data_IF_732616660116
#
_entry.id   IF_732616660116
#
_cell.length_a   1.000
_cell.length_b   1.000
_cell.length_c   1.000
_cell.angle_alpha   90.00
_cell.angle_beta   90.00
_cell.angle_gamma   90.00
#
_symmetry.space_group_name_H-M   'P 1'
#
loop_
_entity.id
_entity.type
_entity.pdbx_description
1 polymer ?
#
# COMPACT_ATOMS: atom_id res chain seq x y z
N UNK A 1 35.90 -42.53 27.68
CA UNK A 1 36.86 -41.83 28.72
C UNK A 1 38.11 -41.69 27.21
N UNK A 2 38.01 -41.15 26.10
CA UNK A 2 39.55 -40.99 25.86
C UNK A 2 39.38 -39.28 24.74
N UNK A 3 40.12 -38.78 24.82
CA UNK A 3 40.43 -37.52 24.76
C UNK A 3 39.88 -36.49 23.41
N UNK A 4 39.70 -35.11 23.92
CA UNK A 4 38.88 -34.72 22.74
C UNK A 4 40.26 -34.19 21.61
N UNK A 5 39.52 -34.36 20.41
CA UNK A 5 40.95 -33.27 19.20
C UNK A 5 40.53 -32.14 19.18
N UNK A 6 40.89 -31.05 19.55
CA UNK A 6 41.17 -29.69 19.47
C UNK A 6 41.52 -29.56 17.85
N UNK A 7 40.31 -29.24 17.11
CA UNK A 7 40.70 -28.98 15.78
C UNK A 7 40.17 -27.10 15.50
N UNK A 8 41.42 -26.53 15.84
CA UNK A 8 41.73 -25.28 15.45
C UNK A 8 41.51 -24.89 14.03
N UNK A 9 40.51 -24.36 13.92
CA UNK A 9 39.98 -24.17 12.20
C UNK A 9 40.72 -22.62 11.85
N UNK A 10 42.31 -22.75 11.64
CA UNK A 10 42.93 -21.61 11.11
C UNK A 10 42.03 -21.01 10.09
N UNK A 11 41.83 -19.85 10.33
CA UNK A 11 41.23 -18.28 9.49
C UNK A 11 42.30 -18.17 8.47
N UNK A 12 42.17 -18.75 7.13
CA UNK A 12 42.66 -18.74 6.17
C UNK A 12 42.84 -17.45 5.69
N UNK A 13 43.26 -16.50 5.49
CA UNK A 13 43.24 -15.48 4.85
C UNK A 13 43.24 -15.37 2.99
N UNK A 14 42.18 -15.34 2.54
CA UNK A 14 41.79 -15.07 1.29
C UNK A 14 42.30 -13.96 0.73
N UNK A 15 43.50 -13.63 0.64
CA UNK A 15 44.10 -12.06 0.26
C UNK A 15 44.73 -12.59 -1.27
N UNK A 16 43.97 -11.88 -2.64
CA UNK A 16 44.74 -12.02 -3.47
C UNK A 16 43.81 -12.86 -4.67
N UNK A 17 42.85 -12.23 -4.99
CA UNK A 17 42.61 -12.59 -6.72
C UNK A 17 41.06 -11.13 -7.11
N UNK A 18 41.95 -9.79 -7.20
CA UNK A 18 41.51 -8.76 -7.98
C UNK A 18 41.09 -9.33 -9.37
N UNK A 19 40.36 -9.56 -10.36
CA UNK A 19 40.32 -9.48 -11.37
C UNK A 19 39.38 -8.14 -11.74
N UNK A 20 40.21 -6.93 -12.19
CA UNK A 20 39.87 -6.03 -12.59
C UNK A 20 39.16 -6.63 -13.41
N UNK A 21 38.01 -6.29 -14.00
CA UNK A 21 36.69 -6.46 -14.98
C UNK A 21 36.68 -5.05 -15.65
N UNK A 22 37.16 -4.74 -16.86
CA UNK A 22 37.21 -3.96 -17.62
C UNK A 22 36.06 -3.38 -17.72
N UNK A 23 35.88 -1.94 -17.27
CA UNK A 23 34.69 -1.24 -17.74
C UNK A 23 34.53 -0.59 -19.05
N UNK A 24 33.83 -1.64 -20.19
CA UNK A 24 33.92 -0.64 -21.39
C UNK A 24 32.20 -1.98 -21.73
N UNK A 25 31.72 -1.45 -21.50
CA UNK A 25 30.07 -1.52 -22.24
C UNK A 25 29.07 -0.37 -21.78
N UNK A 26 29.55 0.66 -21.82
CA UNK A 26 28.50 2.04 -21.75
C UNK A 26 29.05 2.94 -22.65
N UNK A 27 29.52 3.23 -23.64
CA UNK A 27 29.19 4.13 -25.28
C UNK A 27 28.84 2.99 -26.46
N UNK A 28 27.44 3.47 -26.74
CA UNK A 28 27.55 3.61 -28.29
C UNK A 28 25.95 3.61 -28.13
N UNK A 29 25.24 4.77 -29.54
CA UNK A 29 24.32 5.22 -29.53
C UNK A 29 23.87 6.65 -28.80
N UNK A 30 24.62 7.72 -29.05
CA UNK A 30 24.37 9.03 -29.41
C UNK A 30 24.35 8.86 -31.16
N UNK A 31 23.24 8.87 -31.79
CA UNK A 31 23.36 9.08 -33.27
C UNK A 31 23.11 10.95 -33.36
N UNK A 32 24.72 11.38 -33.38
CA UNK A 32 24.55 13.01 -34.04
C UNK A 32 23.13 13.12 -34.97
N UNK A 33 22.25 13.40 -34.85
CA UNK A 33 21.84 14.32 -35.77
C UNK A 33 22.35 15.93 -35.94
N UNK A 34 22.80 15.76 -37.34
CA UNK A 34 23.20 17.18 -37.80
C UNK A 34 22.20 18.15 -38.08
N UNK A 35 23.31 19.35 -37.43
CA UNK A 35 23.03 20.56 -37.73
C UNK A 35 22.43 21.01 -39.56
N UNK A 36 21.05 20.93 -40.07
CA UNK A 36 20.99 21.34 -41.55
C UNK A 36 19.64 22.40 -41.42
N UNK A 37 19.94 23.83 -41.84
CA UNK A 37 19.01 24.86 -42.09
C UNK A 37 18.56 25.72 -41.26
N UNK A 38 19.08 26.66 -40.86
CA UNK A 38 18.93 28.34 -40.83
C UNK A 38 18.63 28.78 -41.91
N UNK A 39 17.62 29.17 -41.96
CA UNK A 39 16.86 30.06 -42.80
C UNK A 39 15.52 29.94 -43.76
N UNK A 40 14.70 30.14 -42.89
CA UNK A 40 12.82 30.16 -43.73
C UNK A 40 12.32 30.89 -42.36
N UNK A 41 11.71 32.43 -42.69
CA UNK A 41 11.02 32.91 -42.34
C UNK A 41 9.92 32.32 -42.50
N UNK A 42 8.44 32.80 -41.29
CA UNK A 42 7.27 32.70 -41.11
C UNK A 42 6.59 31.25 -41.80
N UNK A 43 6.71 29.88 -40.57
CA UNK A 43 5.32 29.55 -39.99
C UNK A 43 5.45 29.25 -39.19
N UNK A 44 4.47 30.40 -38.46
CA UNK A 44 3.79 29.98 -37.12
C UNK A 44 3.74 28.76 -36.15
N UNK A 45 4.80 28.32 -35.57
CA UNK A 45 4.44 27.22 -35.02
C UNK A 45 3.82 26.61 -34.40
N UNK A 46 2.28 25.98 -34.26
CA UNK A 46 1.55 25.35 -33.84
C UNK A 46 2.00 24.46 -32.57
N UNK A 47 2.35 24.97 -31.67
CA UNK A 47 2.23 24.15 -30.16
C UNK A 47 0.88 23.25 -29.91
N UNK A 48 1.05 22.13 -29.30
CA UNK A 48 -0.24 21.42 -28.71
C UNK A 48 -0.23 21.99 -27.31
N UNK A 49 -1.27 22.86 -26.76
CA UNK A 49 -1.29 23.27 -25.35
C UNK A 49 -0.75 22.68 -24.44
N UNK A 50 -1.06 20.72 -24.10
CA UNK A 50 -0.14 20.61 -23.09
C UNK A 50 1.17 20.88 -23.07
N UNK A 51 2.29 20.68 -23.96
CA UNK A 51 3.44 21.30 -24.61
C UNK A 51 3.64 22.53 -24.00
N UNK A 52 3.17 23.21 -24.22
CA UNK A 52 2.99 25.04 -24.35
C UNK A 52 2.90 25.17 -22.40
N UNK A 53 1.79 24.47 -21.71
CA UNK A 53 1.53 24.58 -20.46
C UNK A 53 2.72 23.91 -19.87
N UNK A 54 3.67 22.63 -19.92
CA UNK A 54 4.91 22.17 -19.71
C UNK A 54 6.10 22.82 -19.67
N UNK A 55 5.96 23.99 -21.19
CA UNK A 55 7.36 24.57 -21.05
C UNK A 55 7.32 25.75 -20.42
N UNK A 56 5.65 26.16 -19.96
CA UNK A 56 5.62 27.47 -18.73
C UNK A 56 6.07 26.94 -17.55
N UNK A 57 5.72 25.66 -17.22
CA UNK A 57 5.86 24.93 -16.19
C UNK A 57 7.74 25.48 -15.68
N UNK A 58 8.51 24.59 -16.78
CA UNK A 58 9.34 24.27 -16.29
C UNK A 58 10.44 26.04 -16.69
N UNK A 59 10.16 26.87 -17.15
CA UNK A 59 10.23 28.47 -17.49
C UNK A 59 10.19 29.25 -16.34
N UNK A 60 9.26 28.48 -15.76
CA UNK A 60 8.67 29.91 -14.66
C UNK A 60 8.73 29.23 -13.26
N UNK A 61 9.26 28.18 -13.25
CA UNK A 61 9.55 27.04 -12.26
C UNK A 61 8.34 27.34 -11.06
N UNK A 62 7.01 27.25 -12.07
CA UNK A 62 5.63 27.01 -11.22
C UNK A 62 5.27 25.53 -11.35
N UNK A 63 4.46 25.24 -10.60
CA UNK A 63 3.31 23.83 -10.69
C UNK A 63 2.15 24.13 -11.38
N UNK A 64 1.75 23.37 -12.30
CA UNK A 64 0.55 23.56 -12.96
C UNK A 64 -0.03 22.07 -12.84
N UNK A 65 -1.03 22.58 -12.32
CA UNK A 65 -2.34 21.22 -11.44
C UNK A 65 -3.56 21.19 -12.80
N UNK A 66 -3.95 20.16 -13.35
CA UNK A 66 -5.21 20.25 -14.40
C UNK A 66 -5.53 19.23 -14.26
N UNK A 67 -7.01 18.64 -14.92
CA UNK A 67 -7.35 17.17 -14.91
C UNK A 67 -7.09 16.95 -16.55
N UNK A 68 -6.44 16.09 -17.14
CA UNK A 68 -6.67 15.75 -17.95
C UNK A 68 -7.83 16.08 -19.53
N UNK A 69 -8.41 15.02 -19.24
CA UNK A 69 -9.69 14.91 -19.26
C UNK A 69 -10.30 16.47 -19.88
N UNK A 70 -10.08 17.66 -19.17
CA UNK A 70 -10.28 19.01 -19.39
C UNK A 70 -9.80 19.57 -19.83
N UNK A 71 -8.93 19.24 -20.74
CA UNK A 71 -7.61 20.49 -21.83
C UNK A 71 -7.82 19.57 -22.98
N UNK A 72 -8.43 20.39 -23.70
CA UNK A 72 -8.79 20.33 -25.56
C UNK A 72 -7.39 19.74 -25.66
N UNK A 73 -7.28 19.21 -26.96
CA UNK A 73 -6.37 19.39 -27.47
C UNK A 73 -6.35 19.68 -28.65
N UNK A 74 -5.49 21.10 -28.72
CA UNK A 74 -5.75 22.20 -29.54
C UNK A 74 -4.33 22.25 -29.11
N UNK A 75 -3.94 22.80 -30.83
CA UNK A 75 -3.03 24.19 -31.26
C UNK A 75 -2.99 25.06 -31.02
N UNK A 76 -1.75 25.70 -30.21
CA UNK A 76 -1.90 26.92 -29.89
C UNK A 76 -0.47 28.08 -30.80
N UNK A 77 -0.88 29.00 -31.10
CA UNK A 77 0.57 30.01 -31.73
C UNK A 77 1.55 30.13 -30.74
N UNK A 78 2.90 29.90 -30.86
CA UNK A 78 4.13 30.17 -30.53
C UNK A 78 4.10 31.55 -29.55
N UNK A 79 3.43 32.33 -30.58
CA UNK A 79 3.59 34.18 -29.96
C UNK A 79 2.70 34.07 -28.33
N UNK A 80 2.16 32.91 -27.93
CA UNK A 80 1.41 33.16 -26.41
C UNK A 80 2.15 33.16 -25.68
N UNK A 81 3.48 32.34 -26.03
CA UNK A 81 4.86 31.94 -24.67
C UNK A 81 5.59 33.84 -24.38
N UNK A 82 5.27 34.23 -24.99
CA UNK A 82 6.01 36.15 -24.58
C UNK A 82 5.39 36.96 -23.88
N UNK A 83 5.96 37.22 -22.60
CA UNK A 83 5.45 37.85 -21.53
C UNK A 83 5.62 37.62 -20.18
N UNK A 84 4.97 38.48 -18.89
CA UNK A 84 4.90 37.63 -17.70
C UNK A 84 3.93 36.42 -17.74
N UNK A 85 4.73 36.08 -16.36
CA UNK A 85 4.01 34.38 -16.27
C UNK A 85 2.09 34.94 -16.29
N UNK A 86 1.72 35.90 -15.76
CA UNK A 86 0.43 35.91 -15.96
C UNK A 86 -0.25 36.28 -17.10
N UNK A 87 -0.04 36.72 -17.91
CA UNK A 87 -0.01 36.97 -19.54
C UNK A 87 0.13 36.28 -20.07
N UNK A 88 1.22 34.75 -20.00
CA UNK A 88 1.40 33.95 -20.48
C UNK A 88 0.12 32.85 -20.05
N UNK A 89 0.23 32.82 -18.54
CA UNK A 89 -1.16 31.90 -18.57
C UNK A 89 -2.65 32.28 -18.80
N UNK A 90 -2.40 33.56 -19.36
CA UNK A 90 -4.50 33.74 -19.65
C UNK A 90 -4.17 33.68 -21.05
N UNK A 91 -2.71 34.03 -22.06
CA UNK A 91 -2.62 33.71 -23.43
C UNK A 91 -3.11 32.56 -23.93
N UNK A 92 -2.97 31.51 -22.82
CA UNK A 92 -2.77 29.64 -23.10
C UNK A 92 -4.67 29.64 -22.58
N UNK A 93 -5.01 30.22 -21.73
CA UNK A 93 -6.28 29.56 -20.53
C UNK A 93 -7.49 30.23 -21.63
N UNK A 94 -7.52 31.31 -22.23
CA UNK A 94 -8.82 32.16 -22.43
C UNK A 94 -8.88 31.70 -23.76
N UNK A 95 -7.76 31.20 -24.62
CA UNK A 95 -8.85 30.80 -26.11
C UNK A 95 -9.28 29.22 -25.65
N UNK A 96 -8.93 28.59 -24.18
CA UNK A 96 -9.60 27.56 -24.03
C UNK A 96 -10.52 27.09 -23.18
N UNK A 97 -11.16 28.44 -23.11
CA UNK A 97 -11.86 28.27 -21.74
C UNK A 97 -11.80 28.35 -20.61
N UNK A 98 -10.63 28.03 -20.22
CA UNK A 98 -9.94 27.42 -18.95
C UNK A 98 -9.71 28.84 -18.18
N UNK A 99 -9.76 28.58 -16.78
CA UNK A 99 -9.14 29.39 -15.91
C UNK A 99 -8.46 29.26 -15.01
N UNK A 100 -7.78 29.99 -14.41
CA UNK A 100 -6.91 29.69 -13.23
C UNK A 100 -7.22 29.96 -11.91
N UNK A 101 -7.01 28.96 -10.65
CA UNK A 101 -6.83 30.19 -9.60
C UNK A 101 -5.41 29.63 -8.54
N UNK A 102 -4.89 30.62 -8.65
CA UNK A 102 -3.05 30.16 -7.64
C UNK A 102 -3.59 30.24 -6.29
N UNK A 103 -2.54 29.00 -5.82
CA UNK A 103 -2.63 28.66 -4.48
C UNK A 103 -0.88 28.66 -4.17
N UNK A 104 -0.57 29.87 -3.26
CA UNK A 104 1.44 30.00 -3.79
C UNK A 104 2.11 29.55 -5.00
N UNK A 105 2.95 28.61 -4.68
CA UNK A 105 3.47 28.63 -6.11
C UNK A 105 2.86 27.31 -7.11
N UNK A 106 1.25 26.76 -6.75
CA UNK A 106 0.50 25.84 -7.56
C UNK A 106 -0.71 26.89 -7.97
N UNK A 107 -0.45 26.20 -9.51
CA UNK A 107 -1.64 27.16 -10.28
C UNK A 107 -2.58 25.97 -10.65
N UNK A 108 -3.70 25.97 -10.11
CA UNK A 108 -5.03 24.75 -10.96
C UNK A 108 -5.75 25.49 -12.11
N UNK A 109 -5.73 24.78 -12.73
CA UNK A 109 -6.94 25.32 -13.86
C UNK A 109 -8.08 24.37 -13.89
N UNK A 110 -9.00 25.27 -14.17
CA UNK A 110 -10.36 24.87 -14.05
C UNK A 110 -11.66 25.31 -15.23
N UNK A 111 -12.36 24.58 -15.93
CA UNK A 111 -13.13 24.92 -17.03
C UNK A 111 -14.20 25.58 -16.40
N UNK A 112 -14.93 26.85 -17.00
CA UNK A 112 -16.08 28.08 -16.92
C UNK A 112 -17.08 27.18 -17.53
N UNK A 113 -18.20 26.78 -16.47
CA UNK A 113 -19.71 26.04 -16.67
C UNK A 113 -20.71 27.67 -17.01
N UNK A 114 -20.96 27.70 -18.25
CA UNK A 114 -21.62 28.75 -19.12
C UNK A 114 -23.09 28.70 -17.78
N UNK A 115 -23.74 29.88 -17.23
CA UNK A 115 -24.82 29.52 -16.85
C UNK A 115 -25.45 30.06 -17.94
N UNK A 116 -26.53 29.47 -18.64
CA UNK A 116 -27.97 29.35 -19.42
C UNK A 116 -28.98 30.18 -18.63
N UNK A 117 -29.27 30.82 -18.98
CA UNK A 117 -30.78 31.48 -18.38
C UNK A 117 -31.80 31.06 -18.99
N UNK A 118 -33.44 30.65 -18.61
CA UNK A 118 -34.60 30.59 -19.51
C UNK A 118 -34.75 29.49 -19.31
N UNK A 119 -35.94 28.94 -18.88
CA UNK A 119 -37.23 29.93 -18.58
C UNK A 119 -38.47 28.74 -18.30
N UNK A 120 -39.41 29.13 -16.92
CA UNK A 120 -40.16 28.55 -16.52
C UNK A 120 -41.21 29.22 -16.83
N UNK A 121 -42.70 28.14 -17.94
CA UNK A 121 -43.86 28.57 -18.14
C UNK A 121 -44.74 27.10 -17.53
N UNK A 122 -45.43 27.31 -16.57
CA UNK A 122 -46.78 26.72 -16.79
C UNK A 122 -46.89 24.78 -16.28
N UNK A 123 -47.64 25.01 -14.80
CA UNK A 123 -48.82 24.35 -14.39
C UNK A 123 -49.88 23.96 -15.61
N UNK A 124 -51.01 22.82 -15.33
CA UNK A 124 -51.31 22.88 -13.68
C UNK A 124 -51.93 21.41 -13.02
N UNK A 125 -52.68 20.97 -12.16
CA UNK A 125 -54.07 20.29 -11.95
C UNK A 125 -53.79 19.15 -11.84
N UNK A 126 -54.96 17.98 -10.71
CA UNK A 126 -55.55 18.10 -9.67
C UNK A 126 -55.73 16.83 -9.43
N UNK A 127 -56.53 16.93 -7.87
CA UNK A 127 -56.91 16.10 -7.57
C UNK A 127 -56.85 14.37 -6.96
N UNK A 128 -56.97 14.07 -5.35
CA UNK A 128 -56.98 12.68 -4.91
C UNK A 128 -58.46 12.42 -4.76
N UNK A 129 -58.59 11.03 -4.43
CA UNK A 129 -59.35 11.12 -3.43
C UNK A 129 -58.81 9.65 -2.37
N UNK A 130 -58.96 9.68 -1.18
CA UNK A 130 -59.48 8.89 -0.04
C UNK A 130 -59.55 7.28 -0.19
N UNK A 131 -59.30 6.42 0.77
CA UNK A 131 -59.36 6.64 2.24
C UNK A 131 -59.08 5.73 3.27
N UNK A 132 -58.60 6.03 4.87
CA UNK A 132 -59.08 4.98 6.10
C UNK A 132 -58.76 3.60 6.26
N UNK A 133 -58.62 3.24 7.61
CA UNK A 133 -58.34 3.72 8.60
C UNK A 133 -58.03 2.65 9.85
N UNK A 134 -57.18 3.04 11.36
CA UNK A 134 -56.80 2.55 12.59
C UNK A 134 -56.73 0.79 13.25
N UNK A 135 -55.53 0.14 13.58
CA UNK A 135 -55.85 0.38 14.98
C UNK A 135 -55.26 -0.70 15.86
N UNK A 136 -54.99 -0.08 17.43
CA UNK A 136 -54.51 -1.06 18.84
C UNK A 136 -52.81 -0.59 18.84
N UNK A 137 -52.88 0.21 19.61
CA UNK A 137 -51.92 0.21 21.03
C UNK A 137 -51.85 -1.27 21.68
N UNK A 138 -50.92 -1.93 22.68
CA UNK A 138 -50.52 -2.94 22.90
C UNK A 138 -49.32 -2.35 23.98
N UNK A 139 -49.90 -1.83 25.28
CA UNK A 139 -48.86 -1.61 26.54
C UNK A 139 -48.45 -2.82 27.14
N UNK A 140 -47.91 -3.22 27.17
CA UNK A 140 -46.67 -4.15 28.20
C UNK A 140 -46.65 -3.84 29.61
N UNK A 141 -47.35 -3.70 30.30
CA UNK A 141 -47.12 -3.73 32.40
C UNK A 141 -46.10 -4.96 32.56
N UNK A 142 -44.89 -4.55 33.40
CA UNK A 142 -44.05 -5.32 33.57
C UNK A 142 -43.67 -4.91 35.49
N UNK A 143 -44.98 -5.42 36.66
CA UNK A 143 -44.30 -4.74 37.79
C UNK A 143 -44.73 -6.04 38.26
N UNK A 144 -43.64 -6.24 39.15
CA UNK A 144 -43.75 -7.36 40.23
C UNK A 144 -43.14 -8.26 40.05
N UNK A 145 -41.84 -8.63 40.27
CA UNK A 145 -41.63 -9.78 41.75
C UNK A 145 -40.45 -9.97 42.26
N UNK A 146 -40.33 -9.25 43.50
CA UNK A 146 -39.88 -10.44 44.56
C UNK A 146 -38.47 -9.54 45.41
N UNK A 147 -38.30 -9.21 46.04
CA UNK A 147 -37.41 -8.69 47.32
C UNK A 147 -36.72 -9.58 47.67
N UNK A 148 -35.39 -10.46 47.69
CA UNK A 148 -34.75 -11.36 48.93
C UNK A 148 -33.97 -10.60 49.75
N UNK A 149 -34.01 -10.38 50.92
CA UNK A 149 -33.09 -9.30 51.64
C UNK A 149 -31.66 -10.20 51.97
N UNK A 150 -30.51 -9.44 51.66
CA UNK A 150 -29.37 -9.96 51.69
C UNK A 150 -28.63 -9.18 52.87
N UNK A 151 -28.81 -9.49 53.68
CA UNK A 151 -27.48 -8.58 55.17
C UNK A 151 -26.44 -9.62 55.62
N UNK A 152 -25.10 -9.10 54.81
CA UNK A 152 -24.14 -9.26 55.47
C UNK A 152 -22.98 -8.24 55.31
N UNK A 153 -22.76 -7.36 56.30
CA UNK A 153 -21.93 -6.64 56.78
C UNK A 153 -20.78 -7.08 57.12
N UNK A 154 -19.61 -6.66 56.17
CA UNK A 154 -17.51 -6.68 56.91
C UNK A 154 -17.57 -5.44 57.44
N UNK A 155 -17.07 -5.34 58.50
CA UNK A 155 -16.17 -3.86 58.35
C UNK A 155 -14.98 -4.05 57.93
N UNK A 156 -14.90 -2.94 56.45
CA UNK A 156 -13.81 -3.56 55.85
C UNK A 156 -13.19 -1.71 56.03
N UNK A 157 -12.39 -1.79 57.40
CA UNK A 157 -11.10 -0.35 57.29
C UNK A 157 -11.75 0.69 56.20
N UNK A 158 -11.94 2.00 56.54
CA UNK A 158 -11.68 3.24 55.92
C UNK A 158 -10.17 3.49 56.07
N UNK A 159 -9.39 2.99 54.91
CA UNK A 159 -8.21 3.94 54.11
C UNK A 159 -8.52 5.03 54.01
N UNK A 160 -7.87 6.14 54.65
CA UNK A 160 -8.91 7.47 54.12
C UNK A 160 -7.76 7.47 52.63
N UNK A 161 -8.72 7.40 51.71
CA UNK A 161 -8.26 7.96 50.41
C UNK A 161 -8.04 9.68 50.44
N UNK A 162 -6.93 9.84 50.05
CA UNK A 162 -6.60 11.05 49.65
C UNK A 162 -7.53 11.51 48.39
N UNK A 163 -8.59 12.27 48.07
CA UNK A 163 -9.04 13.22 47.36
C UNK A 163 -8.60 14.16 46.74
N UNK A 164 -7.06 13.59 45.92
CA UNK A 164 -7.05 14.70 44.82
C UNK A 164 -7.56 15.68 43.60
N UNK A 165 -7.72 17.21 44.26
CA UNK A 165 -9.02 17.73 43.49
C UNK A 165 -8.26 17.50 42.15
N UNK A 166 -9.29 17.05 40.99
CA UNK A 166 -8.90 16.97 39.59
C UNK A 166 -8.55 18.53 38.90
N UNK A 167 -7.83 18.77 38.09
CA UNK A 167 -7.26 19.63 37.32
C UNK A 167 -8.18 19.79 36.01
N UNK A 168 -8.86 21.29 36.39
CA UNK A 168 -9.37 21.43 35.27
C UNK A 168 -8.16 22.23 33.91
N UNK A 169 -7.89 21.54 32.63
CA UNK A 169 -7.74 22.01 31.89
C UNK A 169 -8.30 22.27 30.64
N UNK A 170 -8.33 23.83 30.37
CA UNK A 170 -8.79 24.30 29.28
C UNK A 170 -8.11 24.71 27.90
N UNK A 171 -8.46 24.35 26.68
CA UNK A 171 -7.35 24.44 25.68
C UNK A 171 -7.94 24.70 24.52
N UNK A 172 -7.47 24.91 23.32
CA UNK A 172 -7.79 25.09 21.96
C UNK A 172 -6.75 24.36 20.99
N UNK A 173 -7.54 23.49 19.67
CA UNK A 173 -6.80 22.64 19.14
C UNK A 173 -7.29 23.47 18.14
N UNK A 174 -6.02 23.54 17.10
CA UNK A 174 -6.17 23.86 15.71
C UNK A 174 -5.62 23.44 14.87
N UNK A 175 -5.35 24.04 13.87
CA UNK A 175 -4.86 23.40 12.65
C UNK A 175 -3.35 24.39 11.79
N UNK A 176 -2.27 24.33 11.28
CA UNK A 176 -1.27 25.44 10.50
C UNK A 176 -2.00 26.76 9.91
N UNK A 177 -2.90 26.52 9.69
CA UNK A 177 -3.38 27.73 9.47
C UNK A 177 -4.37 28.66 10.80
N UNK A 178 -4.15 28.22 11.60
CA UNK A 178 -4.62 29.06 12.42
C UNK A 178 -6.39 28.67 13.33
N UNK A 179 -7.25 27.92 11.98
CA UNK A 179 -8.19 27.41 12.59
C UNK A 179 -8.18 26.15 13.47
N UNK A 180 -9.71 26.59 14.44
CA UNK A 180 -9.50 25.59 15.46
C UNK A 180 -10.45 24.50 14.78
N UNK A 181 -10.22 23.54 15.47
CA UNK A 181 -10.34 22.40 14.49
C UNK A 181 -11.56 21.33 15.39
N UNK A 182 -12.83 21.00 14.87
CA UNK A 182 -13.66 20.60 15.68
C UNK A 182 -13.88 19.24 15.86
N UNK A 183 -14.04 18.52 16.84
CA UNK A 183 -14.11 16.80 16.63
C UNK A 183 -12.94 15.95 16.95
N UNK A 184 -11.91 16.89 17.49
CA UNK A 184 -10.50 16.33 18.17
C UNK A 184 -10.78 15.52 19.03
N UNK A 185 -10.41 14.43 19.32
CA UNK A 185 -10.87 13.05 20.66
C UNK A 185 -9.43 13.33 21.41
N UNK A 186 -9.70 13.67 22.39
CA UNK A 186 -8.52 14.14 23.73
C UNK A 186 -8.51 12.76 24.24
N UNK A 187 -7.57 11.85 24.50
CA UNK A 187 -7.65 10.90 25.68
C UNK A 187 -6.61 11.36 26.48
N UNK A 188 -6.81 10.99 28.22
CA UNK A 188 -5.81 11.08 28.72
C UNK A 188 -5.14 9.40 28.81
N UNK A 189 -3.92 9.42 28.56
CA UNK A 189 -3.26 8.36 28.40
C UNK A 189 -3.09 7.20 29.51
N UNK A 190 -3.25 6.20 29.17
CA UNK A 190 -3.64 5.15 30.52
C UNK A 190 -5.13 5.04 30.93
N UNK A 191 -6.08 5.77 30.56
CA UNK A 191 -7.41 5.91 31.06
C UNK A 191 -8.13 5.85 30.02
N UNK A 192 -9.59 5.71 30.54
CA UNK A 192 -11.02 5.86 29.32
C UNK A 192 -11.33 7.50 29.41
N UNK A 193 -10.74 8.28 30.47
CA UNK A 193 -11.17 9.46 30.49
C UNK A 193 -10.61 9.98 29.30
N UNK A 194 -11.83 11.49 28.53
CA UNK A 194 -11.07 11.88 27.69
C UNK A 194 -12.61 13.21 27.51
N UNK A 195 -12.10 13.83 26.37
CA UNK A 195 -13.05 15.15 25.93
C UNK A 195 -12.90 15.11 24.51
N UNK A 196 -13.82 15.96 23.90
CA UNK A 196 -13.50 16.00 22.67
C UNK A 196 -13.80 17.68 22.12
N UNK A 197 -13.26 18.56 21.10
CA UNK A 197 -13.23 19.78 20.56
C UNK A 197 -14.52 20.40 20.19
N UNK A 198 -15.07 21.56 20.33
CA UNK A 198 -15.99 22.10 20.07
C UNK A 198 -15.86 22.74 18.95
N UNK A 199 -16.82 23.51 18.39
CA UNK A 199 -17.06 23.76 16.40
C UNK A 199 -15.43 25.02 16.71
N UNK A 200 -15.52 25.56 17.94
CA UNK A 200 -14.56 26.46 17.75
C UNK A 200 -13.11 25.80 17.91
N UNK A 201 -12.84 24.60 18.07
CA UNK A 201 -11.58 23.82 18.61
C UNK A 201 -11.17 23.54 19.95
N UNK A 202 -12.37 24.49 21.22
CA UNK A 202 -12.02 24.38 22.45
C UNK A 202 -12.03 22.93 22.83
N UNK A 203 -11.66 22.81 24.15
CA UNK A 203 -11.68 21.87 24.74
C UNK A 203 -11.30 21.81 26.14
N UNK A 204 -12.40 21.27 27.53
CA UNK A 204 -11.70 21.05 28.54
C UNK A 204 -12.04 20.08 29.13
N UNK A 205 -11.24 19.49 30.08
CA UNK A 205 -10.58 17.85 30.68
C UNK A 205 -10.01 18.31 32.10
N UNK A 206 -10.79 17.69 32.62
CA UNK A 206 -10.34 17.38 34.25
C UNK A 206 -9.24 16.24 34.20
N UNK A 207 -8.42 16.70 35.04
CA UNK A 207 -7.20 15.80 34.67
C UNK A 207 -6.54 15.38 36.36
N UNK A 208 -6.39 14.15 36.43
CA UNK A 208 -6.24 13.73 38.20
C UNK A 208 -4.70 14.11 38.55
N UNK A 209 -3.60 14.27 37.59
CA UNK A 209 -2.46 14.73 37.63
C UNK A 209 -1.22 15.59 37.00
N UNK A 210 -1.00 16.13 36.49
CA UNK A 210 0.51 17.24 36.69
C UNK A 210 1.22 16.64 35.85
N UNK A 211 1.63 15.48 35.64
CA UNK A 211 2.36 14.97 34.78
C UNK A 211 1.80 14.07 33.92
N UNK A 212 -0.19 14.23 33.90
CA UNK A 212 -0.10 12.95 33.02
C UNK A 212 -0.14 13.39 31.54
N UNK A 213 -0.51 12.92 30.36
CA UNK A 213 0.28 12.64 29.06
C UNK A 213 -1.70 13.14 28.06
N UNK A 214 -1.80 14.11 27.63
CA UNK A 214 -3.09 13.88 26.65
C UNK A 214 -2.77 13.14 25.15
N UNK A 215 -3.63 12.73 24.30
CA UNK A 215 -3.49 12.04 23.54
C UNK A 215 -4.24 12.46 22.62
N UNK A 216 -3.98 13.58 21.65
CA UNK A 216 -4.64 14.48 20.63
C UNK A 216 -4.84 13.21 18.86
N UNK A 217 -5.98 12.91 18.29
CA UNK A 217 -6.41 12.18 17.77
C UNK A 217 -7.10 12.85 16.42
N UNK A 218 -7.11 13.10 15.58
CA UNK A 218 -8.19 13.57 14.33
C UNK A 218 -8.12 12.72 13.22
N UNK A 219 -8.90 12.34 12.46
CA UNK A 219 -9.04 11.48 11.13
C UNK A 219 -8.54 12.88 10.25
N UNK A 220 -7.04 11.61 9.49
CA UNK A 220 -6.50 12.94 8.49
C UNK A 220 -5.05 13.35 8.52
N UNK A 221 -5.04 13.48 10.21
CA UNK A 221 -3.94 14.07 11.32
C UNK A 221 -2.93 13.33 12.15
N UNK A 222 -1.34 13.60 11.81
CA UNK A 222 -1.09 12.19 13.43
C UNK A 222 -1.41 12.40 14.33
N UNK A 223 -1.61 11.78 14.98
CA UNK A 223 -1.57 11.82 16.53
C UNK A 223 -0.67 12.61 17.59
N UNK A 224 -0.57 13.28 18.42
CA UNK A 224 -0.01 14.28 19.06
C UNK A 224 0.04 13.73 20.33
N UNK A 225 1.28 13.47 20.87
CA UNK A 225 1.46 13.25 22.66
C UNK A 225 1.69 14.89 22.98
N UNK A 226 1.41 15.44 24.10
CA UNK A 226 1.42 16.66 25.29
C UNK A 226 1.11 16.14 26.75
N UNK A 227 2.33 16.76 27.87
CA UNK A 227 2.24 16.79 28.40
C UNK A 227 1.74 17.50 28.97
N UNK A 228 0.84 17.92 30.07
CA UNK A 228 0.13 18.89 30.77
C UNK A 228 0.94 19.60 31.49
N UNK A 229 1.88 19.03 32.11
CA UNK A 229 3.35 20.32 32.89
C UNK A 229 2.79 21.81 33.84
N UNK A 230 1.33 20.99 34.77
CA UNK A 230 1.29 22.36 35.37
C UNK A 230 0.44 23.14 34.65
N UNK A 231 0.21 23.15 33.40
CA UNK A 231 0.07 23.99 32.58
C UNK A 231 -2.31 24.28 32.28
N UNK A 232 -2.16 25.18 32.37
CA UNK A 232 -4.32 25.26 32.93
C UNK A 232 -4.58 25.70 31.94
N UNK A 233 -3.92 26.15 30.82
CA UNK A 233 -4.19 26.59 29.23
C UNK A 233 -3.11 25.82 28.23
N UNK A 234 -3.87 24.57 26.91
CA UNK A 234 -3.07 24.80 26.31
C UNK A 234 -3.42 24.65 24.76
N UNK A 235 -2.42 25.45 24.27
CA UNK A 235 -2.56 25.69 22.70
C UNK A 235 -2.03 24.67 21.56
N UNK A 236 -2.84 23.58 20.87
CA UNK A 236 -1.81 22.61 20.49
C UNK A 236 -2.19 23.39 18.57
N UNK A 237 -1.43 22.84 17.82
CA UNK A 237 -1.40 22.79 16.34
C UNK A 237 -1.49 21.06 15.96
N UNK A 238 -2.21 20.60 14.93
CA UNK A 238 -2.45 19.25 14.84
C UNK A 238 -1.36 19.01 13.22
N UNK A 239 -0.73 18.23 13.17
CA UNK A 239 -0.39 18.38 11.68
C UNK A 239 -0.97 17.29 10.76
N UNK A 240 -1.18 17.43 9.56
CA UNK A 240 -1.78 16.99 8.53
C UNK A 240 -1.06 15.03 8.50
N UNK A 241 -1.37 14.45 8.54
CA UNK A 241 -1.27 12.84 8.20
C UNK A 241 -1.06 12.77 6.62
N UNK A 242 -0.05 13.33 5.87
CA UNK A 242 0.30 12.81 4.45
C UNK A 242 -0.10 11.45 4.18
N UNK A 243 0.39 10.61 4.67
CA UNK A 243 0.80 9.13 4.58
C UNK A 243 -0.31 8.22 4.36
N UNK A 244 -1.93 8.52 4.89
CA UNK A 244 -3.04 8.32 5.25
C UNK A 244 -3.62 8.03 3.30
N UNK A 245 -3.09 9.00 2.43
CA UNK A 245 -3.58 8.75 1.10
C UNK A 245 -2.24 8.24 0.31
N UNK A 246 -2.97 6.66 0.17
CA UNK A 246 -2.87 6.05 -1.02
C UNK A 246 -1.71 4.72 -1.11
N UNK A 247 -2.97 3.65 -0.61
CA UNK A 247 -1.86 2.35 -0.86
C UNK A 247 -1.99 2.15 -2.49
N UNK A 248 -0.80 1.85 -2.68
CA UNK A 248 -0.45 2.10 -4.81
C UNK A 248 -0.58 0.89 -4.89
N UNK A 249 -0.60 -0.28 -6.15
CA UNK A 249 -0.35 -1.35 -6.65
C UNK A 249 0.12 -0.51 -7.89
N UNK A 250 1.63 -1.38 -8.16
CA UNK A 250 2.17 -1.31 -9.28
C UNK A 250 1.77 -2.36 -10.37
N UNK A 251 0.45 -1.73 -11.54
CA UNK A 251 0.72 -2.71 -12.67
C UNK A 251 0.96 -1.67 -13.86
N UNK A 252 1.01 -2.28 -14.56
CA UNK A 252 2.42 -2.03 -16.25
C UNK A 252 1.63 -0.77 -16.80
N UNK A 253 0.28 -0.30 -15.58
CA UNK A 253 -0.37 1.12 -16.55
C UNK A 253 0.32 2.39 -15.38
N UNK A 254 1.38 2.19 -14.48
CA UNK A 254 2.03 3.46 -13.76
C UNK A 254 0.66 3.42 -12.29
N UNK A 255 0.99 3.86 -11.44
CA UNK A 255 0.26 3.96 -9.86
C UNK A 255 -1.39 4.51 -9.55
N UNK A 256 -1.76 3.34 -9.75
CA UNK A 256 -3.51 3.39 -9.85
C UNK A 256 -3.73 2.80 -8.51
N UNK A 257 -5.31 3.74 -7.80
CA UNK A 257 -5.46 3.33 -6.76
C UNK A 257 -6.60 2.07 -6.78
N UNK A 258 -6.17 1.47 -5.89
CA UNK A 258 -7.21 -0.43 -5.32
C UNK A 258 -8.43 -0.73 -6.22
N UNK A 259 -9.07 1.05 -5.34
CA UNK A 259 -10.49 1.37 -5.81
C UNK A 259 -11.44 2.20 -6.97
N UNK A 260 -10.31 2.05 -7.65
CA UNK A 260 -10.56 2.44 -9.20
C UNK A 260 -10.38 1.35 -10.20
N UNK A 261 -9.88 0.34 -9.98
CA UNK A 261 -9.48 -0.90 -10.64
C UNK A 261 -10.94 -2.22 -10.58
N UNK A 262 -11.51 -2.06 -11.18
CA UNK A 262 -12.86 -3.08 -12.10
C UNK A 262 -12.47 -4.55 -12.15
N UNK A 263 -11.31 -4.44 -12.10
CA UNK A 263 -10.49 -6.04 -12.69
C UNK A 263 -10.02 -7.27 -10.99
N UNK A 264 -10.11 -8.02 -11.36
CA UNK A 264 -9.81 -9.22 -10.03
C UNK A 264 -8.24 -9.24 -9.88
N UNK A 265 -7.80 -8.65 -9.46
CA UNK A 265 -6.17 -8.52 -8.85
C UNK A 265 -6.44 -8.74 -7.49
N UNK A 266 -5.40 -9.97 -6.85
CA UNK A 266 -5.19 -9.98 -5.90
C UNK A 266 -3.43 -9.57 -5.24
N UNK A 267 -3.56 -8.99 -4.38
CA UNK A 267 -2.12 -8.58 -3.80
C UNK A 267 -1.90 -8.93 -2.39
N UNK A 268 -0.33 -9.40 -2.35
CA UNK A 268 -0.08 -10.51 -1.37
C UNK A 268 1.36 -9.40 -0.87
N UNK A 269 1.04 -8.98 0.05
CA UNK A 269 2.05 -7.60 1.18
C UNK A 269 3.39 -9.05 1.42
N UNK A 270 4.26 -8.15 1.80
CA UNK A 270 5.47 -8.99 2.19
C UNK A 270 5.86 -9.75 3.84
N UNK A 271 4.61 -8.83 4.28
CA UNK A 271 4.11 -8.97 5.70
C UNK A 271 3.85 -10.33 6.07
N UNK A 272 2.78 -10.69 4.87
CA UNK A 272 1.77 -11.90 4.61
C UNK A 272 3.12 -13.20 4.31
N UNK A 273 4.13 -12.79 3.53
CA UNK A 273 5.11 -13.89 2.92
C UNK A 273 5.97 -14.57 3.69
N UNK A 274 6.10 -13.31 4.69
CA UNK A 274 7.52 -13.84 5.83
C UNK A 274 6.85 -14.11 7.47
N UNK A 275 5.74 -14.36 7.35
CA UNK A 275 4.71 -15.29 8.29
C UNK A 275 4.78 -16.51 8.37
N UNK A 276 5.45 -17.28 7.34
CA UNK A 276 5.91 -18.47 6.71
C UNK A 276 7.21 -18.70 6.90
N UNK A 277 7.62 -19.78 7.46
CA UNK A 277 9.35 -19.84 7.14
C UNK A 277 9.43 -21.19 6.15
N UNK A 278 9.54 -20.40 5.10
CA UNK A 278 9.61 -21.10 3.79
C UNK A 278 10.51 -20.99 2.66
N UNK A 279 11.44 -21.86 2.15
CA UNK A 279 12.67 -21.67 1.54
C UNK A 279 12.67 -20.96 0.62
N UNK A 280 11.12 -20.86 -0.27
CA UNK A 280 11.03 -20.26 -1.79
C UNK A 280 9.54 -19.39 -1.75
N UNK A 281 10.00 -18.71 -2.71
CA UNK A 281 8.73 -17.53 -3.09
C UNK A 281 7.56 -18.09 -3.82
N UNK A 282 7.60 -19.28 -4.48
CA UNK A 282 5.96 -20.43 -5.05
C UNK A 282 5.38 -20.49 -3.78
N UNK A 283 6.18 -21.32 -2.27
CA UNK A 283 5.60 -22.16 -1.74
C UNK A 283 4.89 -20.88 -0.38
N UNK A 284 5.56 -20.18 -0.61
CA UNK A 284 5.02 -18.77 0.37
C UNK A 284 3.36 -17.95 -0.34
N UNK A 285 3.37 -18.30 -1.62
CA UNK A 285 1.74 -17.83 -1.95
C UNK A 285 1.23 -18.95 -1.65
N UNK A 286 1.38 -19.93 -1.61
CA UNK A 286 0.06 -21.23 -1.21
C UNK A 286 -1.02 -20.95 0.16
N UNK A 287 -1.64 -20.92 -0.95
CA UNK A 287 -2.86 -20.70 0.21
C UNK A 287 -3.07 -19.27 0.92
N UNK A 288 -2.19 -18.28 0.26
CA UNK A 288 -2.43 -16.78 0.63
C UNK A 288 -3.23 -15.79 -0.15
N UNK A 289 -2.56 -16.24 -1.70
CA UNK A 289 -3.16 -15.51 -2.77
C UNK A 289 -4.92 -16.10 -3.38
N UNK A 290 -6.01 -15.39 -3.07
CA UNK A 290 -7.31 -16.05 -3.51
C UNK A 290 -7.16 -16.38 -5.09
N UNK A 291 -7.25 -17.86 -5.28
CA UNK A 291 -7.50 -17.65 -6.62
C UNK A 291 -6.41 -18.41 -7.50
N UNK A 292 -5.21 -18.75 -6.77
CA UNK A 292 -4.07 -19.09 -6.89
C UNK A 292 -3.94 -20.70 -6.50
N UNK A 293 -3.62 -21.38 -6.97
CA UNK A 293 -3.41 -22.45 -6.69
C UNK A 293 -1.64 -23.46 -6.68
N UNK A 294 -0.94 -23.84 -5.91
CA UNK A 294 0.47 -23.86 -5.66
C UNK A 294 0.60 -25.24 -5.72
N UNK A 295 1.43 -26.53 -6.20
CA UNK A 295 1.33 -27.78 -6.19
C UNK A 295 2.64 -27.80 -6.61
N UNK A 296 3.33 -28.32 -5.04
CA UNK A 296 4.71 -28.71 -4.95
C UNK A 296 4.34 -30.27 -4.76
N UNK A 297 5.45 -30.63 -6.12
CA UNK A 297 5.29 -31.85 -6.57
C UNK A 297 6.58 -32.72 -6.04
N UNK A 298 7.48 -32.03 -5.24
CA UNK A 298 9.23 -32.24 -4.82
C UNK A 298 8.97 -32.38 -2.99
N UNK A 299 9.99 -32.70 -2.50
CA UNK A 299 10.55 -32.90 -1.07
C UNK A 299 12.06 -32.07 -1.15
N UNK A 300 12.40 -31.76 -1.86
CA UNK A 300 13.82 -31.03 -2.00
C UNK A 300 13.71 -29.35 -1.75
N UNK A 301 14.71 -29.28 -0.63
CA UNK A 301 14.40 -27.87 0.00
C UNK A 301 15.57 -27.57 -1.64
N UNK A 302 15.32 -25.89 -2.01
CA UNK A 302 16.22 -25.10 -3.13
C UNK A 302 15.50 -24.48 -3.97
N UNK A 303 16.17 -23.36 -4.72
CA UNK A 303 15.56 -22.91 -5.93
C UNK A 303 15.22 -23.82 -7.16
N UNK A 304 15.01 -25.30 -7.25
CA UNK A 304 15.08 -25.93 -8.10
C UNK A 304 13.55 -26.33 -7.43
N UNK A 305 12.99 -26.83 -6.68
CA UNK A 305 11.66 -27.15 -6.68
C UNK A 305 10.47 -26.62 -7.51
N UNK A 306 10.28 -27.08 -8.48
CA UNK A 306 9.59 -26.96 -9.15
C UNK A 306 7.77 -27.32 -9.48
N UNK A 307 7.74 -26.42 -8.01
CA UNK A 307 6.36 -25.82 -7.81
C UNK A 307 5.63 -25.06 -8.79
N UNK A 308 4.48 -26.05 -9.76
CA UNK A 308 3.25 -25.68 -10.10
C UNK A 308 2.62 -24.95 -10.01
N UNK A 309 2.40 -23.39 -10.76
CA UNK A 309 1.94 -22.08 -9.73
C UNK A 309 0.45 -22.16 -11.42
N UNK A 310 -1.29 -22.11 -11.03
CA UNK A 310 -2.19 -22.13 -11.13
C UNK A 310 -3.29 -20.96 -11.09
N UNK A 311 -3.48 -20.05 -12.09
CA UNK A 311 -4.21 -19.15 -11.38
C UNK A 311 -5.28 -19.28 -12.26
N UNK A 312 -6.84 -19.39 -11.46
CA UNK A 312 -7.82 -20.04 -11.68
C UNK A 312 -8.29 -21.19 -12.49
N UNK A 313 -6.94 -22.47 -12.18
CA UNK A 313 -7.17 -24.07 -12.31
C UNK A 313 -6.26 -23.91 -13.62
N UNK A 314 -6.87 -24.73 -14.85
CA UNK A 314 -6.27 -25.25 -15.79
C UNK A 314 -7.09 -24.63 -16.74
N UNK A 315 -6.39 -24.01 -17.84
CA UNK A 315 -7.19 -23.22 -18.93
C UNK A 315 -6.43 -23.88 -20.54
N UNK A 316 -5.56 -24.86 -20.51
CA UNK A 316 -4.98 -25.15 -21.29
C UNK A 316 -4.56 -26.95 -21.55
N UNK A 317 -4.62 -27.69 -22.34
CA UNK A 317 -4.04 -29.04 -22.24
C UNK A 317 -2.30 -29.07 -22.32
N UNK A 318 -1.69 -28.02 -22.13
CA UNK A 318 -0.30 -28.35 -22.37
C UNK A 318 0.21 -27.32 -21.36
N UNK A 319 0.27 -26.03 -21.17
CA UNK A 319 1.00 -25.12 -20.31
C UNK A 319 0.09 -24.14 -19.75
N UNK A 320 0.24 -24.34 -18.77
CA UNK A 320 -0.60 -23.49 -17.56
C UNK A 320 0.06 -22.86 -16.41
N UNK A 321 1.30 -22.47 -16.48
CA UNK A 321 1.69 -21.47 -15.66
C UNK A 321 1.58 -20.43 -15.94
N UNK A 322 1.76 -19.48 -15.09
CA UNK A 322 1.36 -18.04 -15.54
C UNK A 322 2.58 -17.62 -16.04
N UNK A 323 2.37 -16.17 -16.50
CA UNK A 323 3.63 -15.33 -16.80
C UNK A 323 4.09 -14.30 -15.71
N UNK A 324 5.62 -14.83 -15.19
CA UNK A 324 6.01 -14.09 -14.27
C UNK A 324 6.75 -12.78 -14.29
N UNK A 325 6.38 -11.70 -13.89
CA UNK A 325 7.43 -10.31 -13.87
C UNK A 325 7.49 -9.77 -13.06
N UNK A 326 8.70 -9.40 -13.02
CA UNK A 326 9.53 -8.67 -11.60
C UNK A 326 9.79 -7.74 -11.91
N UNK A 327 9.54 -6.53 -11.72
CA UNK A 327 9.94 -5.27 -11.90
C UNK A 327 9.76 -4.54 -13.37
N UNK A 328 8.34 -5.33 -13.63
CA UNK A 328 8.60 -4.89 -15.59
C UNK A 328 9.26 -5.62 -16.28
N UNK A 329 10.20 -6.96 -15.81
CA UNK A 329 10.51 -7.39 -16.86
C UNK A 329 10.50 -9.47 -15.95
N UNK A 330 10.44 -10.31 -17.50
CA UNK A 330 10.28 -11.92 -17.29
C UNK A 330 11.23 -12.16 -16.71
N UNK A 331 10.68 -12.98 -15.59
CA UNK A 331 12.05 -13.86 -14.47
C UNK A 331 11.16 -14.95 -14.23
N UNK A 332 11.84 -15.74 -14.59
CA UNK A 332 11.56 -17.25 -13.41
C UNK A 332 11.30 -16.77 -11.93
N UNK A 333 10.30 -17.42 -10.93
CA UNK A 333 9.85 -16.53 -9.96
C UNK A 333 10.85 -17.42 -8.62
N UNK A 334 11.33 -18.48 -9.32
CA UNK A 334 12.06 -19.35 -8.21
C UNK A 334 13.27 -18.51 -7.96
N UNK A 335 13.93 -17.91 -8.69
CA UNK A 335 14.97 -17.05 -8.54
C UNK A 335 15.23 -15.93 -7.45
N UNK A 336 13.57 -15.59 -7.05
CA UNK A 336 13.85 -14.33 -6.45
C UNK A 336 13.95 -14.45 -4.62
N UNK A 337 14.47 -14.02 -4.12
CA UNK A 337 14.58 -13.70 -2.21
C UNK A 337 13.07 -13.23 -1.85
N UNK A 338 12.48 -14.17 -0.71
CA UNK A 338 11.41 -13.35 -0.31
C UNK A 338 11.72 -11.89 0.60
N UNK A 339 12.56 -12.21 0.99
CA UNK A 339 13.22 -10.63 1.90
C UNK A 339 13.14 -9.59 0.80
N UNK A 340 13.51 -9.60 -0.61
CA UNK A 340 13.79 -9.03 -1.62
C UNK A 340 12.29 -8.23 -1.77
N UNK A 341 11.28 -8.79 -1.68
CA UNK A 341 9.68 -8.58 -2.07
C UNK A 341 8.99 -7.44 -1.30
N UNK A 342 8.58 -6.65 -1.81
CA UNK A 342 7.83 -5.64 -1.41
C UNK A 342 6.17 -5.91 -1.72
N UNK A 343 5.79 -6.60 -2.71
CA UNK A 343 4.44 -6.95 -3.11
C UNK A 343 4.65 -7.94 -4.39
N UNK A 344 3.44 -8.62 -4.10
CA UNK A 344 2.69 -9.42 -5.52
C UNK A 344 1.26 -9.21 -5.89
N UNK A 345 1.49 -9.03 -7.09
CA UNK A 345 -0.14 -8.95 -7.66
C UNK A 345 -0.17 -9.58 -8.51
N UNK A 346 -1.28 -10.88 -8.33
CA UNK A 346 -1.33 -11.62 -9.25
C UNK A 346 -3.25 -11.24 -10.28
N UNK A 347 -3.03 -10.92 -11.67
CA UNK A 347 -3.73 -10.67 -12.17
C UNK A 347 -4.06 -11.73 -13.06
N UNK A 348 -5.73 -11.97 -12.60
CA UNK A 348 -6.30 -12.92 -13.00
C UNK A 348 -7.25 -12.98 -14.22
N UNK A 349 -7.67 -11.67 -14.44
CA UNK A 349 -8.48 -11.03 -15.70
C UNK A 349 -7.98 -10.87 -17.37
N UNK A 350 -8.68 -11.10 -17.78
CA UNK A 350 -8.59 -10.53 -19.08
C UNK A 350 -8.07 -9.39 -19.22
N UNK A 351 -8.63 -8.70 -18.92
CA UNK A 351 -8.70 -6.91 -18.61
C UNK A 351 -7.37 -6.48 -17.74
N UNK A 352 -6.88 -7.09 -17.12
CA UNK A 352 -5.86 -6.83 -16.54
C UNK A 352 -4.56 -7.14 -17.34
N UNK A 353 -4.37 -8.16 -17.80
CA UNK A 353 -3.97 -9.26 -18.47
C UNK A 353 -3.18 -8.95 -19.79
N UNK A 354 -4.06 -8.10 -20.56
CA UNK A 354 -4.15 -7.69 -21.93
C UNK A 354 -2.49 -7.31 -22.33
N UNK A 355 -1.95 -6.75 -21.73
CA UNK A 355 -1.18 -6.06 -21.91
C UNK A 355 0.15 -6.40 -22.19
N UNK A 356 0.17 -8.11 -21.78
CA UNK A 356 1.35 -8.90 -21.86
C UNK A 356 0.52 -9.92 -22.89
N UNK A 357 -0.08 -9.30 -23.58
CA UNK A 357 -0.66 -10.53 -24.76
C UNK A 357 -1.13 -11.51 -24.61
N UNK A 358 -0.89 -13.06 -25.58
CA UNK A 358 -1.35 -14.06 -25.29
C UNK A 358 -0.43 -15.17 -24.28
N UNK A 359 0.81 -14.49 -23.91
CA UNK A 359 1.04 -15.12 -22.42
C UNK A 359 0.92 -14.88 -21.35
N UNK A 360 -0.03 -14.11 -21.15
CA UNK A 360 -0.91 -13.74 -19.82
C UNK A 360 -2.19 -14.59 -20.00
N UNK A 361 -2.07 -15.24 -21.34
CA UNK A 361 -3.89 -16.05 -21.12
C UNK A 361 -4.12 -17.03 -19.95
N UNK A 362 -3.19 -16.92 -18.99
CA UNK A 362 -2.97 -18.19 -18.01
C UNK A 362 -2.89 -17.25 -16.14
N UNK A 363 -2.66 -15.89 -16.59
CA UNK A 363 -2.45 -14.93 -15.70
C UNK A 363 -1.08 -14.54 -15.96
N UNK A 364 -1.22 -13.39 -14.96
CA UNK A 364 0.38 -12.71 -14.49
C UNK A 364 0.49 -12.89 -13.17
N UNK A 365 1.25 -12.78 -12.52
CA UNK A 365 1.99 -12.87 -11.40
C UNK A 365 3.16 -11.80 -11.40
N UNK A 366 3.09 -10.01 -10.94
CA UNK A 366 3.78 -9.04 -10.77
C UNK A 366 3.99 -9.40 -9.35
N UNK A 367 5.53 -9.15 -9.68
CA UNK A 367 6.29 -9.08 -8.31
C UNK A 367 7.24 -7.30 -7.70
N UNK A 368 6.81 -6.79 -7.30
CA UNK A 368 7.47 -5.43 -7.23
C UNK A 368 8.49 -6.07 -5.97
N UNK A 369 9.97 -5.47 -6.12
CA UNK A 369 10.68 -5.73 -5.43
C UNK A 369 11.07 -4.09 -4.53
N UNK A 370 11.42 -4.22 -3.04
CA UNK A 370 11.77 -3.24 -2.18
C UNK A 370 12.45 -2.61 -2.45
N UNK A 371 12.25 -0.94 -2.88
CA UNK A 371 13.34 -0.22 -3.60
C UNK A 371 13.61 0.32 -2.36
N UNK A 372 15.30 1.52 -2.36
CA UNK A 372 15.90 2.04 -1.23
C UNK A 372 14.69 3.68 -1.29
N UNK A 373 14.91 3.69 0.17
CA UNK A 373 13.68 4.89 0.26
C UNK A 373 14.91 6.05 1.03
N UNK A 374 14.64 7.22 0.93
CA UNK A 374 15.06 8.24 0.65
C UNK A 374 15.18 8.33 2.24
N UNK A 375 16.21 8.78 2.76
CA UNK A 375 16.65 9.34 4.28
C UNK A 375 17.54 8.68 5.08
N UNK A 376 17.75 7.94 5.66
CA UNK A 376 18.72 7.59 6.87
C UNK A 376 18.86 6.18 6.53
N UNK A 377 19.62 5.65 6.28
CA UNK A 377 20.31 3.98 6.16
C UNK A 377 19.18 3.17 7.11
N UNK A 378 19.02 1.99 6.82
CA UNK A 378 18.44 1.11 7.50
C UNK A 378 19.00 -0.37 6.78
N UNK A 379 19.77 -0.83 8.17
CA UNK A 379 20.58 -2.20 7.83
C UNK A 379 20.05 -3.29 8.23
N UNK A 380 19.10 -4.33 8.26
CA UNK A 380 18.58 -5.25 8.86
C UNK A 380 19.73 -6.34 8.55
N UNK A 381 20.05 -7.12 9.32
CA UNK A 381 20.79 -8.32 9.41
C UNK A 381 20.49 -9.52 9.88
N UNK A 382 20.41 -10.56 8.86
CA UNK A 382 19.41 -11.67 9.30
C UNK A 382 20.01 -13.04 9.11
N UNK A 383 20.63 -13.93 10.24
CA UNK A 383 21.24 -14.84 10.22
C UNK A 383 20.59 -16.43 11.25
N UNK A 384 20.72 -17.45 10.48
CA UNK A 384 20.19 -18.19 10.56
C UNK A 384 20.84 -19.60 10.59
N UNK A 385 21.11 -20.74 11.63
CA UNK A 385 22.02 -22.26 11.26
C UNK A 385 20.21 -23.23 11.60
N UNK A 386 20.51 -23.90 10.63
CA UNK A 386 19.82 -25.02 10.71
C UNK A 386 20.29 -26.75 10.59
N UNK A 387 20.19 -27.46 10.83
CA UNK A 387 20.55 -28.61 10.89
C UNK A 387 19.73 -29.76 10.42
N UNK A 388 19.08 -30.26 9.40
CA UNK A 388 18.44 -30.47 8.58
C UNK A 388 18.88 -33.11 8.27
N UNK A 389 18.05 -33.81 9.21
CA UNK A 389 18.27 -34.96 9.20
C UNK A 389 16.97 -35.88 9.01
N UNK A 390 17.06 -36.37 7.95
CA UNK A 390 16.00 -37.09 7.49
C UNK A 390 15.36 -38.26 8.93
N UNK A 391 14.30 -37.35 9.01
CA UNK A 391 13.54 -38.68 9.87
C UNK A 391 12.78 -39.85 9.94
N UNK A 392 12.96 -40.31 8.43
CA UNK A 392 12.49 -41.59 7.94
C UNK A 392 13.71 -42.08 6.73
N UNK A 393 14.60 -42.74 7.58
CA UNK A 393 15.12 -43.67 6.75
C UNK A 393 15.04 -44.90 6.88
N UNK A 394 14.60 -45.86 5.98
CA UNK A 394 14.27 -47.04 5.43
C UNK A 394 15.22 -47.75 6.29
N UNK A 395 15.16 -48.93 7.20
CA UNK A 395 15.86 -49.90 7.89
C UNK A 395 16.58 -50.61 6.75
N UNK A 396 17.95 -50.47 5.89
CA UNK A 396 18.40 -51.10 4.80
C UNK A 396 18.31 -52.63 5.53
N UNK A 397 18.44 -53.63 4.83
CA UNK A 397 18.85 -55.08 5.01
C UNK A 397 19.93 -55.32 4.63
N UNK A 398 20.20 -55.78 6.13
CA UNK A 398 21.49 -56.02 5.94
C UNK A 398 22.34 -57.51 4.84
N UNK A 399 23.52 -57.33 4.71
CA UNK A 399 23.79 -58.08 3.25
C UNK A 399 23.56 -59.71 2.68
N UNK A 400 23.58 -59.94 3.86
CA UNK A 400 23.11 -61.64 3.85
C UNK A 400 21.53 -61.68 3.68
N UNK A 401 20.77 -61.05 4.25
CA UNK A 401 19.27 -61.29 4.39
C UNK A 401 19.07 -60.84 2.77
N UNK A 402 19.73 -59.62 2.05
CA UNK A 402 19.43 -59.00 0.96
C UNK A 402 19.81 -59.96 -0.09
N UNK A 403 21.01 -60.62 0.16
CA UNK A 403 21.85 -61.68 -1.06
C UNK A 403 20.79 -62.72 -1.26
N UNK A 404 20.15 -63.14 0.01
CA UNK A 404 19.21 -64.33 -0.13
C UNK A 404 18.07 -64.12 -0.92
N UNK A 405 17.11 -62.95 -0.02
CA UNK A 405 16.45 -62.73 -1.10
C UNK A 405 16.03 -62.35 -2.72
N UNK A 406 17.35 -61.97 -2.82
CA UNK A 406 17.62 -61.45 -4.39
C UNK A 406 17.88 -63.06 -5.30
N UNK A 407 18.78 -63.79 -4.47
CA UNK A 407 18.35 -65.58 -5.11
C UNK A 407 17.35 -65.66 -5.17
N UNK A 408 15.94 -65.64 -4.49
CA UNK A 408 14.70 -65.98 -4.25
C UNK A 408 14.39 -65.55 -5.07
N UNK A 409 14.19 -63.80 -5.40
CA UNK A 409 13.68 -63.24 -6.63
C UNK A 409 14.21 -63.75 -7.73
N UNK A 410 15.64 -63.97 -8.35
CA UNK A 410 16.31 -64.48 -9.59
C UNK A 410 15.53 -65.53 -9.75
N UNK A 411 15.41 -67.21 -8.39
CA UNK A 411 14.53 -67.65 -8.95
C UNK A 411 12.94 -67.73 -9.10
N UNK A 412 12.47 -67.30 -8.58
CA UNK A 412 10.72 -66.81 -9.08
C UNK A 412 10.59 -65.84 -10.30
N UNK A 413 11.60 -65.26 -10.67
CA UNK A 413 11.14 -64.49 -12.22
C UNK A 413 12.02 -65.51 -13.19
N UNK A 414 12.25 -66.85 -13.18
CA UNK A 414 12.68 -67.87 -13.97
C UNK A 414 14.58 -67.48 -14.43
N UNK A 415 15.04 -66.78 -13.61
CA UNK A 415 16.71 -66.56 -13.61
C UNK A 415 17.51 -67.40 -12.99
N UNK A 416 18.26 -68.20 -13.87
CA UNK A 416 18.90 -68.96 -13.18
C UNK A 416 20.00 -68.29 -11.97
N UNK A 417 20.12 -68.26 -11.03
CA UNK A 417 20.41 -67.91 -10.23
C UNK A 417 22.15 -67.28 -10.36
#
# INVERSE_FOLDING_TARGET
MYKPLLLSFLVCGITGFVQKANAQVFAANYTTISQQNKNQPDRKASIPLKEALRDAETRFGIHLVYKTDEIPNRLIAADALSGKLEQVLENLLNPAGLTYKKVRNTYIIKTQKVKTSGKEILTPSETSPEALPSTRTISNDLSSLRTVPSQLQFPTSAARAVVLEDIKIAGKVGEENGQGLPGVSILLKGTNRGTTTDANGAFQLAVPDEKAVLVFSYVGYLPQEVVVGGRTALTITLVADTKALGEVVVVGYGVQKKTSLTSAVAEVKSEQLTRRPVSNANQALQGIAPGVTILDRGGSPGPNSRATVRVRGITTLSSNDPLFIVDGVEQPFNTINLDDIESISVLKDASSTAIYGSRAANGVVLVTTKRAKSGKAVVDYSGFYAVQNAINKPEMMDLEPYMRLQNVAYINSGAAA
#
